data_IF_626586703828
#
_entry.id   IF_626586703828
#
_cell.length_a   1.000
_cell.length_b   1.000
_cell.length_c   1.000
_cell.angle_alpha   90.00
_cell.angle_beta   90.00
_cell.angle_gamma   90.00
#
_symmetry.space_group_name_H-M   'P 1'
#
loop_
_entity.id
_entity.type
_entity.pdbx_description
1 polymer ?
#
# COMPACT_ATOMS: atom_id res chain seq x y z
N UNK A 1 16.58 26.50 -30.10
CA UNK A 1 16.47 25.48 -29.16
C UNK A 1 16.14 26.22 -28.07
N UNK A 2 14.56 26.15 -27.46
CA UNK A 2 14.41 26.64 -26.28
C UNK A 2 14.63 25.83 -25.10
N UNK A 3 15.08 26.24 -24.28
CA UNK A 3 15.91 25.39 -22.82
C UNK A 3 14.32 25.41 -22.41
N UNK A 4 13.66 24.09 -22.46
CA UNK A 4 12.47 23.47 -21.17
C UNK A 4 12.74 23.62 -20.15
N UNK A 5 12.38 24.54 -19.18
CA UNK A 5 12.58 24.99 -17.83
C UNK A 5 12.33 23.61 -16.75
N UNK A 6 12.69 22.89 -16.64
CA UNK A 6 12.21 21.23 -16.22
C UNK A 6 12.06 21.15 -14.63
N UNK A 7 12.44 22.42 -14.09
CA UNK A 7 11.95 23.01 -12.81
C UNK A 7 10.71 23.55 -12.93
N UNK A 8 9.59 23.24 -13.88
CA UNK A 8 8.54 24.31 -13.53
C UNK A 8 7.11 22.92 -13.29
N UNK A 9 7.55 21.78 -13.20
CA UNK A 9 7.11 20.90 -13.34
C UNK A 9 6.58 20.29 -12.30
N UNK A 10 8.07 20.25 -11.30
CA UNK A 10 8.16 19.92 -10.15
C UNK A 10 7.27 19.75 -8.83
N UNK A 11 6.63 20.82 -8.25
CA UNK A 11 5.75 21.45 -7.60
C UNK A 11 4.16 20.72 -7.92
N UNK A 12 3.73 21.21 -8.96
CA UNK A 12 2.51 20.24 -9.49
C UNK A 12 2.40 18.40 -9.01
N UNK A 13 3.75 18.21 -9.92
CA UNK A 13 3.70 16.51 -9.27
C UNK A 13 3.75 15.71 -8.46
N UNK A 14 4.78 16.59 -7.34
CA UNK A 14 5.11 16.27 -5.78
C UNK A 14 3.18 17.18 -4.88
N UNK A 15 2.47 17.70 -5.30
CA UNK A 15 1.22 17.72 -4.91
C UNK A 15 0.20 16.55 -5.44
N UNK A 16 0.26 16.49 -7.00
CA UNK A 16 -0.63 14.93 -7.38
C UNK A 16 0.04 13.80 -6.57
N UNK A 17 1.03 13.91 -6.25
CA UNK A 17 1.98 12.59 -5.67
C UNK A 17 1.51 12.36 -4.07
N UNK A 18 1.11 14.05 -3.40
CA UNK A 18 0.56 14.09 -2.05
C UNK A 18 -1.13 13.25 -1.84
N UNK A 19 -1.24 14.08 -2.93
CA UNK A 19 -3.16 13.91 -2.92
C UNK A 19 -3.07 12.07 -3.21
N UNK A 20 -2.80 11.74 -3.72
CA UNK A 20 -2.75 10.29 -4.38
C UNK A 20 -2.52 9.42 -3.40
N UNK A 21 -1.36 9.80 -2.00
CA UNK A 21 -0.87 8.93 -0.99
C UNK A 21 -2.06 9.17 0.19
N UNK A 22 -2.77 10.18 0.09
CA UNK A 22 -3.61 11.15 1.34
C UNK A 22 -4.96 10.15 1.03
N UNK A 23 -5.17 10.19 -0.53
CA UNK A 23 -6.86 9.27 -0.96
C UNK A 23 -6.49 7.83 -0.51
N UNK A 24 -5.21 7.57 -1.05
CA UNK A 24 -5.19 5.76 -0.66
C UNK A 24 -4.83 5.52 0.51
N UNK A 25 -4.70 6.34 1.78
CA UNK A 25 -4.22 6.38 3.15
C UNK A 25 -5.79 6.26 3.42
N UNK A 26 -6.71 6.86 3.49
CA UNK A 26 -7.95 7.27 3.48
C UNK A 26 -8.61 6.14 3.41
N UNK A 27 -8.74 5.87 2.39
CA UNK A 27 -9.50 4.92 1.26
C UNK A 27 -9.22 3.28 1.82
N UNK A 28 -8.09 2.88 2.37
CA UNK A 28 -7.38 1.95 2.82
C UNK A 28 -7.56 1.65 4.62
N UNK A 29 -8.10 2.79 4.92
CA UNK A 29 -8.32 2.72 6.49
C UNK A 29 -10.02 2.67 6.23
N UNK A 30 -10.75 2.97 5.38
CA UNK A 30 -11.95 2.64 5.13
C UNK A 30 -12.33 0.97 5.01
N UNK A 31 -11.53 0.93 4.23
CA UNK A 31 -11.39 -0.55 3.68
C UNK A 31 -11.49 -1.41 4.84
N UNK A 32 -10.15 -1.28 5.75
CA UNK A 32 -10.23 -2.18 7.38
C UNK A 32 -11.28 -1.82 7.70
N UNK A 33 -11.60 -0.96 8.09
CA UNK A 33 -12.78 -0.41 9.47
C UNK A 33 -14.30 -1.60 8.71
N UNK A 34 -14.13 -1.51 7.64
CA UNK A 34 -15.10 -2.06 6.94
C UNK A 34 -15.27 -3.75 7.01
N UNK A 35 -13.81 -4.17 6.53
CA UNK A 35 -13.46 -5.80 6.98
C UNK A 35 -14.01 -6.08 8.20
N UNK A 36 -13.94 -5.30 9.61
CA UNK A 36 -13.95 -5.50 10.65
C UNK A 36 -12.73 -6.09 11.63
N UNK A 37 -12.67 -7.33 12.76
CA UNK A 37 -12.25 -8.07 13.24
C UNK A 37 -12.23 -9.66 12.34
N UNK A 38 -13.23 -9.57 11.23
CA UNK A 38 -12.46 -10.93 10.53
C UNK A 38 -14.02 -12.21 11.21
N UNK A 39 -13.57 -13.42 10.70
CA UNK A 39 -14.25 -14.39 11.82
C UNK A 39 -13.61 -14.67 12.99
N UNK A 40 -14.41 -15.71 13.85
CA UNK A 40 -14.27 -16.17 14.80
C UNK A 40 -13.23 -16.98 14.87
N UNK A 41 -12.53 -17.83 13.85
CA UNK A 41 -11.96 -18.71 13.12
C UNK A 41 -11.37 -18.89 12.13
N UNK A 42 -10.19 -19.36 11.88
CA UNK A 42 -10.30 -20.00 10.24
C UNK A 42 -10.76 -21.19 9.77
N UNK A 43 -11.73 -21.43 10.41
CA UNK A 43 -12.87 -22.76 9.95
C UNK A 43 -13.35 -22.71 8.73
N UNK A 44 -13.56 -23.17 7.55
CA UNK A 44 -14.14 -22.61 6.62
C UNK A 44 -15.75 -22.42 7.02
N UNK A 45 -16.28 -23.19 8.14
CA UNK A 45 -18.04 -22.88 8.60
C UNK A 45 -17.89 -21.20 8.95
N UNK A 46 -17.13 -20.88 9.35
CA UNK A 46 -16.71 -19.58 10.31
C UNK A 46 -16.93 -18.31 9.48
N UNK A 47 -15.52 -18.80 8.56
CA UNK A 47 -14.93 -18.20 7.08
C UNK A 47 -16.29 -18.07 6.39
N UNK A 48 -17.52 -18.81 5.77
CA UNK A 48 -18.39 -18.83 5.31
C UNK A 48 -19.89 -17.93 5.90
N UNK A 49 -19.45 -18.30 7.02
CA UNK A 49 -21.07 -17.16 8.32
C UNK A 49 -20.78 -15.96 8.28
N UNK A 50 -19.15 -15.54 8.09
CA UNK A 50 -18.63 -14.04 9.17
C UNK A 50 -19.32 -13.51 7.23
N UNK A 51 -18.89 -14.10 6.12
CA UNK A 51 -18.84 -13.62 4.81
C UNK A 51 -20.00 -13.52 4.38
N UNK A 52 -21.05 -14.52 4.83
CA UNK A 52 -22.36 -14.06 4.16
C UNK A 52 -23.35 -12.90 5.04
N UNK A 53 -22.82 -13.10 6.47
CA UNK A 53 -23.36 -11.85 7.56
C UNK A 53 -22.87 -10.16 7.10
N UNK A 54 -21.72 -10.59 6.52
CA UNK A 54 -21.05 -9.17 6.30
C UNK A 54 -20.78 -8.80 4.75
N UNK A 55 -21.09 -9.69 3.89
CA UNK A 55 -21.08 -9.56 2.43
C UNK A 55 -21.31 -7.78 1.98
N UNK A 56 -22.52 -7.11 2.71
CA UNK A 56 -22.23 -6.01 1.88
C UNK A 56 -21.25 -4.99 2.67
N UNK A 57 -20.68 -5.30 3.43
CA UNK A 57 -19.77 -4.08 4.05
C UNK A 57 -18.00 -5.32 3.67
N UNK A 58 -17.99 -5.99 3.07
CA UNK A 58 -16.77 -6.90 2.73
C UNK A 58 -16.47 -6.44 0.93
N UNK A 59 -18.06 -6.55 0.13
CA UNK A 59 -17.88 -5.69 -0.78
C UNK A 59 -17.87 -4.14 -0.82
N UNK A 60 -18.51 -3.28 -0.22
CA UNK A 60 -17.94 -2.12 -0.23
C UNK A 60 -16.30 -1.61 0.32
N UNK A 61 -15.65 -2.49 1.31
CA UNK A 61 -14.28 -2.62 1.63
C UNK A 61 -13.47 -3.15 0.24
N UNK A 62 -14.11 -4.17 -0.51
CA UNK A 62 -12.93 -3.90 -1.60
C UNK A 62 -13.17 -3.33 -2.90
N UNK A 63 -14.30 -2.20 -2.84
CA UNK A 63 -14.59 -0.90 -3.72
C UNK A 63 -14.11 0.29 -3.05
N UNK A 64 -13.92 0.16 -2.03
CA UNK A 64 -12.61 1.59 -1.12
C UNK A 64 -11.75 0.82 -1.16
N UNK A 65 -10.99 -0.31 -1.74
CA UNK A 65 -9.53 -0.45 -1.50
C UNK A 65 -8.82 -0.60 -3.31
N UNK A 66 -10.02 -0.67 -4.18
CA UNK A 66 -9.64 -0.78 -5.30
C UNK A 66 -9.56 0.90 -5.72
N UNK A 67 -10.60 1.57 -5.55
CA UNK A 67 -10.22 3.12 -5.44
C UNK A 67 -9.21 3.78 -5.16
N UNK A 68 -8.53 2.97 -4.02
CA UNK A 68 -7.21 3.27 -3.44
C UNK A 68 -6.23 3.16 -4.20
N UNK A 69 -5.85 1.58 -4.74
CA UNK A 69 -5.28 1.42 -5.60
C UNK A 69 -4.87 2.33 -6.06
N UNK A 70 -6.30 2.67 -7.22
CA UNK A 70 -6.09 3.66 -8.25
C UNK A 70 -5.30 5.36 -7.92
N UNK A 71 -5.81 5.28 -6.85
CA UNK A 71 -5.10 6.40 -6.25
C UNK A 71 -3.95 6.10 -5.84
N UNK A 72 -3.15 5.20 -5.45
CA UNK A 72 -1.84 5.24 -5.15
C UNK A 72 -1.49 4.87 -6.73
N UNK A 73 -1.89 4.69 -8.02
CA UNK A 73 -1.16 5.42 -8.85
C UNK A 73 -1.24 6.41 -9.09
N UNK A 74 -1.93 7.79 -8.84
CA UNK A 74 -1.86 9.14 -8.90
C UNK A 74 -0.50 9.56 -7.46
N UNK A 75 -0.32 8.66 -7.04
CA UNK A 75 1.15 8.95 -5.69
C UNK A 75 2.62 8.42 -6.70
N UNK A 76 2.48 7.45 -7.32
CA UNK A 76 3.25 6.36 -7.75
C UNK A 76 4.06 7.53 -8.65
N UNK A 77 2.98 7.53 -10.07
CA UNK A 77 3.50 7.95 -11.27
C UNK A 77 3.97 9.34 -11.35
N UNK A 78 3.43 10.30 -10.41
CA UNK A 78 4.34 11.20 -10.60
C UNK A 78 6.01 11.81 -9.61
N UNK A 79 5.48 10.75 -8.86
CA UNK A 79 7.25 10.64 -7.54
C UNK A 79 7.98 9.73 -8.55
N UNK A 80 7.92 9.01 -8.99
CA UNK A 80 8.72 7.97 -9.96
C UNK A 80 9.35 9.21 -11.08
N UNK A 81 8.65 10.07 -12.15
CA UNK A 81 9.13 11.03 -12.63
C UNK A 81 10.07 12.17 -11.98
N UNK A 82 9.34 12.37 -10.34
CA UNK A 82 10.20 13.61 -9.84
C UNK A 82 11.49 12.77 -9.51
N UNK A 83 11.66 11.81 -8.89
CA UNK A 83 13.35 11.25 -8.33
C UNK A 83 14.10 10.87 -9.69
N UNK A 84 13.22 10.55 -10.94
CA UNK A 84 14.26 10.26 -12.33
C UNK A 84 14.70 12.05 -12.79
N UNK A 85 13.54 12.31 -12.30
CA UNK A 85 14.79 13.98 -13.50
C UNK A 85 15.38 14.10 -12.22
N UNK A 86 15.45 13.75 -10.76
CA UNK A 86 16.92 14.03 -9.99
C UNK A 86 18.04 13.43 -10.52
N UNK A 87 18.14 12.97 -11.33
CA UNK A 87 19.60 12.20 -11.82
C UNK A 87 19.27 10.56 -11.06
N UNK A 88 18.18 10.28 -10.20
CA UNK A 88 18.16 8.89 -9.52
C UNK A 88 17.49 8.08 -10.15
N UNK A 89 17.65 7.54 -11.80
CA UNK A 89 17.29 6.67 -12.69
C UNK A 89 17.19 4.81 -11.53
N UNK A 90 18.30 4.75 -11.25
CA UNK A 90 18.14 3.27 -10.55
C UNK A 90 16.57 3.77 -9.50
N UNK A 91 17.22 4.21 -8.69
CA UNK A 91 16.45 4.22 -7.48
C UNK A 91 14.68 4.93 -7.55
N UNK A 92 14.40 5.34 -8.84
CA UNK A 92 12.74 5.52 -9.94
C UNK A 92 12.28 4.33 -10.09
N UNK A 93 13.07 3.33 -10.54
CA UNK A 93 13.16 2.22 -11.23
C UNK A 93 12.60 1.70 -10.28
N UNK A 94 13.67 1.19 -9.38
CA UNK A 94 13.55 0.67 -7.67
C UNK A 94 11.61 1.04 -7.05
N UNK A 95 11.34 1.83 -6.96
CA UNK A 95 10.39 2.20 -6.82
C UNK A 95 9.16 1.90 -7.67
N UNK A 96 9.40 2.67 -8.67
CA UNK A 96 8.18 1.45 -10.13
C UNK A 96 7.95 0.31 -9.59
N UNK A 97 8.87 -0.35 -9.83
CA UNK A 97 8.85 -1.93 -9.89
C UNK A 97 8.08 -1.97 -8.51
N UNK A 98 9.03 -1.69 -7.50
CA UNK A 98 7.72 -2.02 -6.12
C UNK A 98 6.22 -1.66 -6.26
N UNK A 99 6.01 -0.14 -6.71
CA UNK A 99 4.87 0.15 -6.32
C UNK A 99 3.95 -0.76 -7.27
N UNK A 100 4.29 -0.67 -8.30
CA UNK A 100 3.78 -1.75 -9.33
C UNK A 100 3.58 -3.46 -9.00
N UNK A 101 4.39 -3.85 -8.58
CA UNK A 101 4.40 -5.61 -7.44
C UNK A 101 3.13 -5.14 -6.70
N UNK A 102 2.92 -3.68 -5.57
CA UNK A 102 2.21 -3.44 -4.31
C UNK A 102 0.62 -3.41 -5.37
N UNK A 103 0.61 -2.58 -6.08
CA UNK A 103 -0.68 -2.82 -7.03
C UNK A 103 -1.00 -3.85 -7.54
N UNK A 104 -0.52 -4.69 -8.22
CA UNK A 104 -0.46 -5.97 -8.63
C UNK A 104 -0.84 -6.80 -7.55
N UNK A 105 -0.49 -6.91 -6.84
CA UNK A 105 -1.07 -8.14 -5.92
C UNK A 105 -1.91 -7.35 -5.02
N UNK A 106 -2.45 -6.47 -4.65
CA UNK A 106 -3.45 -6.00 -4.26
C UNK A 106 -4.89 -5.95 -4.59
N UNK A 107 -4.55 -5.69 -5.99
CA UNK A 107 -5.93 -6.05 -6.99
C UNK A 107 -5.93 -7.55 -7.06
N UNK A 108 -5.07 -8.62 -7.04
CA UNK A 108 -5.03 -10.19 -6.74
C UNK A 108 -5.44 -10.04 -5.32
N UNK A 109 -5.40 -9.62 -4.49
CA UNK A 109 -5.94 -9.82 -3.34
C UNK A 109 -7.60 -9.43 -3.09
N UNK A 110 -7.90 -8.50 -3.64
CA UNK A 110 -8.90 -7.98 -4.00
C UNK A 110 -10.21 -9.24 -4.55
N UNK A 111 -9.53 -9.63 -5.76
CA UNK A 111 -10.28 -10.62 -6.53
C UNK A 111 -10.79 -11.96 -5.79
N UNK A 112 -9.32 -12.32 -5.05
CA UNK A 112 -9.61 -13.39 -3.89
C UNK A 112 -10.51 -13.13 -2.86
N UNK A 113 -10.86 -11.90 -2.19
CA UNK A 113 -11.79 -11.71 -1.42
C UNK A 113 -12.84 -11.26 -2.03
N UNK A 114 -13.40 -10.83 -2.78
CA UNK A 114 -14.49 -10.64 -3.77
C UNK A 114 -15.07 -12.59 -4.06
N UNK A 115 -14.28 -13.15 -4.66
CA UNK A 115 -14.44 -14.59 -5.06
C UNK A 115 -14.65 -15.11 -3.45
N UNK A 116 -14.14 -14.86 -2.50
CA UNK A 116 -14.72 -15.69 -1.82
C UNK A 116 -15.81 -15.27 -0.75
N UNK A 117 -16.32 -14.31 -1.11
CA UNK A 117 -17.56 -13.33 -0.99
C UNK A 117 -18.71 -14.18 -1.60
N UNK A 118 -18.34 -14.50 -2.65
CA UNK A 118 -19.08 -14.95 -3.76
C UNK A 118 -19.57 -16.76 -3.86
N UNK A 119 -18.76 -17.11 -3.26
CA UNK A 119 -18.55 -18.89 -2.57
C UNK A 119 -19.32 -18.75 -1.38
N UNK A 120 -19.05 -17.58 -0.50
CA UNK A 120 -19.36 -18.11 0.95
C UNK A 120 -20.93 -18.83 1.24
N UNK A 121 -22.41 -18.55 -0.03
CA UNK A 121 -23.43 -19.23 0.49
C UNK A 121 -23.43 -20.26 -0.61
N UNK A 122 -22.45 -20.50 -1.09
CA UNK A 122 -22.34 -21.86 -2.36
C UNK A 122 -21.73 -22.81 -1.05
N UNK A 123 -22.41 -24.38 -1.03
CA UNK A 123 -22.39 -25.14 -0.54
C UNK A 123 -21.56 -26.23 -0.63
N UNK A 124 -19.85 -25.86 -0.99
CA UNK A 124 -18.76 -25.51 -1.07
C UNK A 124 -17.64 -25.29 -0.02
N UNK A 125 -17.60 -26.09 1.01
CA UNK A 125 -16.69 -25.59 2.19
C UNK A 125 -15.15 -25.82 1.47
N UNK A 126 -14.98 -26.66 0.53
CA UNK A 126 -13.62 -26.47 0.06
C UNK A 126 -13.38 -25.60 -1.15
N UNK A 127 -14.29 -24.83 -1.47
CA UNK A 127 -13.52 -23.58 -1.95
C UNK A 127 -13.75 -22.18 -1.44
N UNK A 128 -14.16 -22.01 -0.15
CA UNK A 128 -14.26 -21.42 0.70
C UNK A 128 -12.47 -21.36 1.90
N UNK A 129 -12.27 -22.46 1.68
CA UNK A 129 -11.36 -22.72 2.66
C UNK A 129 -10.06 -22.49 1.67
N UNK A 130 -10.14 -22.86 0.53
CA UNK A 130 -9.35 -22.99 -0.69
C UNK A 130 -8.67 -21.03 -0.89
N UNK A 131 -9.96 -20.52 -0.99
CA UNK A 131 -10.14 -18.86 -1.65
C UNK A 131 -9.58 -18.37 -0.18
N UNK A 132 -9.79 -18.57 1.35
CA UNK A 132 -9.40 -18.12 2.43
C UNK A 132 -8.18 -18.19 2.53
N UNK A 133 -7.77 -19.61 2.22
CA UNK A 133 -6.01 -19.77 2.58
C UNK A 133 -5.16 -19.10 1.35
N UNK A 134 -5.39 -19.19 0.15
CA UNK A 134 -4.57 -17.68 -1.32
C UNK A 134 -5.05 -16.38 -0.53
N UNK A 135 -5.88 -15.77 -0.05
CA UNK A 135 -6.02 -14.73 0.38
C UNK A 135 -4.99 -14.74 1.66
N UNK A 136 -4.80 -15.27 2.66
CA UNK A 136 -4.02 -15.29 3.83
C UNK A 136 -2.22 -15.81 3.03
N UNK A 137 -2.41 -16.21 2.20
CA UNK A 137 -0.38 -16.42 1.87
C UNK A 137 -0.17 -15.28 0.73
N UNK A 138 -0.89 -14.36 0.13
CA UNK A 138 -0.61 -13.69 -0.84
C UNK A 138 0.04 -12.96 -0.07
N UNK A 139 1.56 -12.54 -0.98
CA UNK A 139 2.93 -11.86 -0.02
C UNK A 139 2.52 -10.41 0.18
N UNK A 140 1.41 -9.67 0.51
CA UNK A 140 1.43 -8.28 0.44
C UNK A 140 2.40 -7.79 1.00
N UNK A 141 2.30 -8.11 1.99
CA UNK A 141 3.55 -7.34 3.22
C UNK A 141 4.96 -7.72 2.59
N UNK A 142 5.22 -8.67 2.08
CA UNK A 142 6.17 -8.62 0.97
C UNK A 142 6.85 -6.87 0.24
N UNK A 143 5.72 -7.00 -0.66
CA UNK A 143 5.36 -6.13 -1.39
C UNK A 143 5.36 -4.42 -0.96
N UNK A 144 4.92 -4.40 0.09
CA UNK A 144 5.05 -3.10 1.42
C UNK A 144 6.58 -2.91 1.53
N UNK A 145 6.82 -4.13 2.11
CA UNK A 145 8.34 -3.97 2.90
C UNK A 145 9.04 -2.94 1.82
N UNK A 146 9.11 -4.08 0.52
CA UNK A 146 10.24 -3.64 -0.92
C UNK A 146 9.93 -1.98 -0.57
N UNK A 147 8.27 -1.71 -1.07
CA UNK A 147 7.93 -0.39 -1.44
C UNK A 147 8.36 0.58 -0.52
N UNK A 148 8.53 0.73 0.84
CA UNK A 148 8.45 1.17 1.63
C UNK A 148 10.01 1.42 1.77
N UNK A 149 11.02 0.47 1.52
CA UNK A 149 12.17 0.43 1.34
C UNK A 149 12.77 1.75 0.00
N UNK A 150 12.85 0.89 -0.82
CA UNK A 150 12.52 2.01 -1.82
C UNK A 150 11.90 3.31 -2.01
N UNK A 151 10.87 3.35 -1.63
CA UNK A 151 10.55 4.76 -0.94
C UNK A 151 11.42 5.52 -0.19
N UNK A 152 12.02 5.21 0.90
CA UNK A 152 13.02 5.38 1.78
C UNK A 152 14.24 6.04 1.18
N UNK A 153 14.45 4.46 0.90
CA UNK A 153 16.21 5.35 -0.20
C UNK A 153 16.08 6.54 -0.71
N UNK A 154 14.54 6.37 -1.91
CA UNK A 154 14.51 7.77 -2.72
C UNK A 154 14.74 9.42 -2.38
N UNK A 155 13.81 9.18 -0.96
CA UNK A 155 14.19 10.47 0.08
C UNK A 155 15.41 10.62 0.42
N UNK A 156 16.18 9.35 0.91
CA UNK A 156 17.46 9.83 1.56
C UNK A 156 18.60 10.04 0.36
N UNK A 157 18.45 9.68 -1.05
CA UNK A 157 19.12 10.33 -1.74
C UNK A 157 18.57 11.63 -2.31
N UNK A 158 17.49 11.81 -2.64
CA UNK A 158 17.04 12.89 -3.37
C UNK A 158 17.28 13.95 -2.31
N UNK A 159 17.16 14.14 -0.58
CA UNK A 159 17.11 14.78 0.02
C UNK A 159 15.41 14.85 0.24
N UNK A 160 14.70 15.17 -0.95
CA UNK A 160 13.51 15.79 -0.49
C UNK A 160 12.60 15.86 0.57
N UNK A 161 12.10 14.82 1.90
CA UNK A 161 11.46 15.18 2.62
C UNK A 161 12.65 15.01 4.01
N UNK A 162 11.69 15.06 5.24
CA UNK A 162 12.85 15.26 5.89
C UNK A 162 13.44 14.49 6.49
N UNK A 163 14.66 13.96 7.27
CA UNK A 163 15.31 13.07 7.98
C UNK A 163 14.79 11.80 8.50
N UNK A 164 13.80 12.07 9.51
CA UNK A 164 12.99 11.07 10.21
C UNK A 164 12.17 10.10 9.35
N UNK A 165 11.67 10.95 8.69
CA UNK A 165 10.56 10.05 7.23
C UNK A 165 11.44 9.33 6.68
N UNK A 166 12.78 9.40 6.41
CA UNK A 166 13.49 8.64 5.40
C UNK A 166 14.38 7.46 6.50
N UNK A 167 14.10 7.51 7.87
CA UNK A 167 14.76 6.07 8.82
C UNK A 167 13.77 5.33 9.12
N UNK A 168 11.82 5.86 8.90
CA UNK A 168 11.15 5.31 10.13
C UNK A 168 10.28 4.24 8.60
N UNK A 169 10.34 4.12 7.11
CA UNK A 169 10.08 4.01 6.18
C UNK A 169 11.13 2.58 6.26
N UNK A 170 12.08 2.50 6.21
CA UNK A 170 13.10 1.44 6.35
C UNK A 170 13.06 0.84 7.71
N UNK A 171 12.94 1.62 9.03
CA UNK A 171 12.58 0.34 10.17
C UNK A 171 11.27 -0.02 9.56
N UNK A 172 10.06 0.48 9.12
CA UNK A 172 8.66 0.02 8.68
C UNK A 172 8.72 -1.08 8.21
N UNK A 173 9.92 -1.25 6.64
CA UNK A 173 10.15 -2.24 5.84
C UNK A 173 10.96 -3.81 6.32
N UNK A 174 11.38 -3.48 7.77
CA UNK A 174 12.19 -4.08 8.72
C UNK A 174 11.29 -5.20 9.62
N UNK A 175 10.10 -4.04 10.04
CA UNK A 175 8.71 -4.72 11.06
C UNK A 175 8.49 -5.16 9.70
N UNK A 176 7.86 -5.41 8.65
CA UNK A 176 7.18 -5.85 8.10
C UNK A 176 7.89 -7.21 7.49
N UNK A 177 9.06 -7.05 7.29
CA UNK A 177 9.97 -8.51 6.45
C UNK A 177 10.12 -9.47 7.98
N UNK A 178 10.32 -8.61 8.86
CA UNK A 178 10.41 -9.54 10.48
C UNK A 178 9.11 -10.68 10.75
N UNK A 179 8.07 -9.66 10.40
CA UNK A 179 6.53 -10.64 10.82
C UNK A 179 6.53 -11.46 9.30
N UNK A 180 6.55 -11.19 8.44
CA UNK A 180 6.75 -12.16 7.48
C UNK A 180 7.20 -13.05 7.63
N UNK A 181 8.62 -13.24 7.89
CA UNK A 181 9.33 -14.03 8.23
C UNK A 181 9.05 -15.18 9.47
N UNK A 182 8.15 -14.55 10.47
CA UNK A 182 7.89 -14.97 11.64
C UNK A 182 6.20 -15.56 11.14
N UNK A 183 5.80 -15.20 10.52
CA UNK A 183 4.72 -15.81 9.81
C UNK A 183 5.16 -17.28 9.06
N UNK A 184 5.81 -17.09 8.10
CA UNK A 184 6.62 -18.19 7.79
C UNK A 184 7.08 -19.35 8.53
N UNK A 185 7.65 -18.91 9.70
CA UNK A 185 8.13 -19.90 10.30
C UNK A 185 7.01 -20.35 11.56
N UNK A 186 6.15 -19.87 11.69
CA UNK A 186 4.96 -20.01 12.44
C UNK A 186 4.23 -21.51 11.86
N UNK A 187 4.09 -22.61 12.65
CA UNK A 187 2.92 -23.56 12.13
C UNK A 187 1.50 -23.30 12.07
N UNK A 188 1.26 -22.03 12.88
CA UNK A 188 -0.30 -21.09 12.92
C UNK A 188 -0.59 -20.53 11.84
N UNK A 189 -1.39 -20.95 11.01
CA UNK A 189 -1.91 -19.45 10.29
C UNK A 189 -3.05 -18.89 11.28
N UNK A 190 -2.81 -18.35 12.18
CA UNK A 190 -3.24 -17.78 12.78
C UNK A 190 -3.12 -16.02 12.00
N UNK A 191 -3.72 -16.19 10.98
CA UNK A 191 -4.66 -15.03 10.06
C UNK A 191 -4.72 -13.76 10.67
N UNK A 192 -4.63 -13.25 11.61
CA UNK A 192 -4.64 -11.82 12.84
C UNK A 192 -4.01 -10.77 11.85
N UNK A 193 -5.02 -9.89 11.15
CA UNK A 193 -3.86 -8.68 10.69
C UNK A 193 -3.79 -7.84 11.39
N UNK A 194 -2.37 -7.97 11.40
CA UNK A 194 -1.20 -6.82 12.83
C UNK A 194 -2.64 -5.55 12.54
N UNK A 195 -3.12 -5.17 13.33
CA UNK A 195 -3.95 -3.60 13.37
C UNK A 195 -2.61 -2.69 13.65
N UNK A 196 -1.49 -3.39 14.38
CA UNK A 196 -0.58 -2.29 14.28
C UNK A 196 0.17 -2.27 13.41
N UNK A 197 0.32 -3.30 12.46
CA UNK A 197 1.29 -2.90 10.66
C UNK A 197 0.21 -2.38 10.01
N UNK A 198 -0.86 -2.43 10.01
CA UNK A 198 -1.75 -1.44 9.16
C UNK A 198 -1.82 0.05 9.66
N UNK A 199 -1.70 0.15 11.19
CA UNK A 199 -2.02 1.55 11.52
C UNK A 199 -0.39 2.45 11.16
N UNK A 200 0.39 1.17 11.19
CA UNK A 200 2.59 1.82 11.58
C UNK A 200 2.47 2.21 9.86
N UNK A 201 1.76 1.89 8.52
CA UNK A 201 1.43 2.15 7.24
C UNK A 201 0.93 2.88 6.97
N UNK A 202 -0.24 3.28 7.56
CA UNK A 202 -1.02 4.39 7.32
C UNK A 202 -0.58 5.22 7.84
N UNK A 203 0.18 5.92 9.15
CA UNK A 203 0.87 6.34 9.42
C UNK A 203 2.13 7.00 8.65
N UNK A 204 2.57 6.42 8.05
CA UNK A 204 3.45 6.51 7.37
C UNK A 204 3.37 6.93 6.25
N UNK A 205 2.45 6.55 5.34
CA UNK A 205 1.81 7.09 4.29
C UNK A 205 1.09 8.57 4.25
N UNK A 206 0.78 8.69 5.39
CA UNK A 206 0.16 10.13 6.19
C UNK A 206 1.37 10.92 6.17
N UNK A 207 2.64 11.03 6.63
CA UNK A 207 3.97 11.27 6.83
C UNK A 207 4.56 11.52 5.38
N UNK A 208 4.11 10.71 4.95
CA UNK A 208 4.79 10.89 3.18
C UNK A 208 4.27 11.68 2.73
N UNK A 209 2.56 11.77 2.71
CA UNK A 209 1.61 12.73 1.82
C UNK A 209 1.91 13.71 2.08
N UNK A 210 2.08 13.83 3.69
CA UNK A 210 2.21 15.63 3.97
C UNK A 210 3.71 16.28 3.86
N UNK A 211 4.76 15.26 3.54
CA UNK A 211 6.26 15.61 3.46
C UNK A 211 6.10 15.93 1.87
N UNK A 212 5.50 15.75 1.15
CA UNK A 212 5.42 15.80 -0.54
C UNK A 212 4.16 16.96 -0.77
N UNK A 213 3.56 17.23 0.11
CA UNK A 213 2.89 18.50 -0.56
C UNK A 213 4.04 19.92 0.42
N UNK A 214 4.17 19.60 1.25
CA UNK A 214 5.42 20.57 1.56
C UNK A 214 6.56 20.71 0.63
N UNK A 215 6.82 19.84 0.16
CA UNK A 215 8.04 19.90 -0.60
C UNK A 215 7.49 20.24 -1.89
N UNK A 216 6.58 20.83 -1.97
CA UNK A 216 6.27 21.40 -3.55
C UNK A 216 5.06 22.42 -3.53
N UNK A 217 5.38 22.87 -2.24
CA UNK A 217 5.30 24.35 -1.43
C UNK A 217 6.05 24.87 -1.49
N UNK A 218 7.32 24.66 -1.17
CA UNK A 218 8.30 25.46 -1.41
C UNK A 218 9.30 25.88 -2.78
N UNK A 219 9.39 27.14 -3.25
CA UNK A 219 10.01 27.39 -4.07
C UNK A 219 11.15 27.37 -4.41
N UNK A 220 12.06 26.61 -5.64
CA UNK A 220 12.86 26.27 -5.59
C UNK A 220 14.28 27.44 -5.63
N UNK A 221 15.10 27.42 -4.80
CA UNK A 221 15.72 28.81 -4.30
C UNK A 221 16.47 28.90 -5.85
N UNK A 222 16.25 29.85 -6.69
CA UNK A 222 17.05 30.52 -7.92
C UNK A 222 18.31 30.25 -7.07
N UNK A 223 19.12 29.43 -8.12
CA UNK A 223 20.45 29.26 -7.94
C UNK A 223 21.33 30.48 -8.38
N UNK A 224 21.37 31.81 -8.15
CA UNK A 224 22.10 32.76 -7.79
C UNK A 224 23.64 32.37 -8.52
#
# INVERSE_FOLDING_TARGET
MTSVNVDDGRGPSLRLAATGALVFALLFVIHHVLQGTGPASSSAANVASYNVAHRGALLASEVALGLGLLAFIAFLAPFVVVIWRAGQETVAVAVLVAGTIFLVLGFMSTAAETALVAVADSNEPGAVEALNQLQGRTPVVWSVAALAAAVSVAVLRSGLLWRWLRISGLVLAGVFLLASISNLVGRDVEGGYSLIGVGLFVAWMLALSAGLWRAGSNPTPSRV
#
